data_IF_201201691674
#
_entry.id   IF_201201691674
#
_cell.length_a   1.000
_cell.length_b   1.000
_cell.length_c   1.000
_cell.angle_alpha   90.00
_cell.angle_beta   90.00
_cell.angle_gamma   90.00
#
_symmetry.space_group_name_H-M   'P 1'
#
loop_
_entity.id
_entity.type
_entity.pdbx_description
1 polymer ?
#
# COMPACT_ATOMS: atom_id res chain seq x y z
N UNK A 1 -8.22 -13.28 -34.77
CA UNK A 1 -7.47 -13.30 -33.46
C UNK A 1 -7.96 -14.92 -33.16
N UNK A 2 -6.78 -15.31 -33.28
CA UNK A 2 -6.99 -17.00 -32.25
C UNK A 2 -7.44 -16.62 -30.86
N UNK A 3 -8.06 -18.16 -30.28
CA UNK A 3 -8.26 -18.47 -29.36
C UNK A 3 -7.98 -17.51 -27.78
N UNK A 4 -6.63 -18.14 -28.20
CA UNK A 4 -5.42 -17.70 -27.30
C UNK A 4 -5.02 -16.20 -26.92
N UNK A 5 -5.36 -15.42 -28.24
CA UNK A 5 -4.80 -14.05 -28.49
C UNK A 5 -5.93 -13.29 -27.40
N UNK A 6 -7.00 -14.09 -27.52
CA UNK A 6 -8.55 -13.32 -26.47
C UNK A 6 -8.73 -13.17 -25.05
N UNK A 7 -8.19 -14.54 -24.86
CA UNK A 7 -7.79 -14.90 -23.45
C UNK A 7 -6.89 -13.98 -22.63
N UNK A 8 -5.19 -14.13 -23.52
CA UNK A 8 -4.60 -12.92 -22.55
C UNK A 8 -4.53 -12.06 -22.61
N UNK A 9 -5.91 -10.85 -23.79
CA UNK A 9 -5.88 -9.58 -23.59
C UNK A 9 -7.11 -9.48 -22.33
N UNK A 10 -7.98 -10.09 -22.37
CA UNK A 10 -8.83 -10.33 -20.97
C UNK A 10 -8.54 -10.40 -20.13
N UNK A 11 -7.20 -11.47 -19.69
CA UNK A 11 -6.78 -11.15 -18.47
C UNK A 11 -6.26 -10.02 -18.44
N UNK A 12 -5.36 -9.51 -18.64
CA UNK A 12 -4.69 -8.04 -19.28
C UNK A 12 -5.63 -6.97 -18.90
N UNK A 13 -7.12 -6.96 -19.60
CA UNK A 13 -7.72 -6.11 -18.59
C UNK A 13 -8.00 -6.24 -17.33
N UNK A 14 -8.56 -7.40 -17.14
CA UNK A 14 -9.29 -7.85 -15.56
C UNK A 14 -8.33 -6.96 -14.60
N UNK A 15 -6.82 -7.69 -14.82
CA UNK A 15 -5.73 -7.03 -14.04
C UNK A 15 -5.28 -5.38 -13.75
N UNK A 16 -5.76 -5.15 -15.26
CA UNK A 16 -5.53 -3.60 -15.13
C UNK A 16 -6.80 -2.70 -14.45
N UNK A 17 -7.91 -3.23 -14.94
CA UNK A 17 -9.51 -3.25 -13.70
C UNK A 17 -9.21 -2.83 -12.05
N UNK A 18 -8.82 -3.71 -12.22
CA UNK A 18 -8.60 -4.39 -10.26
C UNK A 18 -7.35 -3.26 -10.12
N UNK A 19 -6.41 -3.36 -10.62
CA UNK A 19 -5.08 -2.64 -10.46
C UNK A 19 -5.22 -1.23 -10.47
N UNK A 20 -6.22 -0.30 -10.77
CA UNK A 20 -5.78 1.25 -11.46
C UNK A 20 -6.39 1.92 -10.41
N UNK A 21 -6.82 1.74 -8.93
CA UNK A 21 -7.43 2.76 -7.75
C UNK A 21 -5.81 2.38 -7.02
N UNK A 22 -5.30 1.34 -7.04
CA UNK A 22 -4.34 1.42 -6.15
C UNK A 22 -3.20 2.47 -6.29
N UNK A 23 -2.46 2.79 -6.72
CA UNK A 23 -1.89 4.58 -6.91
C UNK A 23 -2.57 5.31 -5.98
N UNK A 24 -3.69 5.66 -6.36
CA UNK A 24 -3.94 6.61 -5.86
C UNK A 24 -4.61 6.36 -4.06
N UNK A 25 -5.06 5.06 -4.01
CA UNK A 25 -4.93 4.69 -2.50
C UNK A 25 -3.89 4.08 -1.82
N UNK A 26 -2.31 4.44 -2.96
CA UNK A 26 -1.01 4.06 -1.82
C UNK A 26 -0.94 5.51 -1.69
N UNK A 27 -0.93 6.74 -2.51
CA UNK A 27 -0.78 7.91 -2.04
C UNK A 27 -1.05 8.40 -1.18
N UNK A 28 -2.36 8.03 -0.41
CA UNK A 28 -3.46 8.40 0.71
C UNK A 28 -2.67 8.03 1.78
N UNK A 29 -2.17 6.85 1.74
CA UNK A 29 -1.65 6.10 3.16
C UNK A 29 -0.43 6.48 3.74
N UNK A 30 0.39 6.38 2.13
CA UNK A 30 2.04 7.25 2.23
C UNK A 30 1.94 8.74 3.09
N UNK A 31 0.77 9.52 2.87
CA UNK A 31 0.49 10.83 3.45
C UNK A 31 0.25 10.47 4.90
N UNK A 32 -0.58 9.61 5.24
CA UNK A 32 -0.65 9.32 6.36
C UNK A 32 0.31 9.04 7.65
N UNK A 33 0.95 8.13 6.78
CA UNK A 33 2.20 7.70 7.71
C UNK A 33 3.41 9.19 7.43
N UNK A 34 3.22 9.99 6.65
CA UNK A 34 4.27 10.89 6.32
C UNK A 34 3.79 11.98 7.17
N UNK A 35 2.83 12.46 7.03
CA UNK A 35 2.34 13.97 8.09
C UNK A 35 3.07 14.14 9.61
N UNK A 36 3.50 12.79 10.19
CA UNK A 36 3.99 12.55 11.51
C UNK A 36 5.73 13.22 11.06
N UNK A 37 6.03 13.48 10.28
CA UNK A 37 7.57 13.85 9.90
C UNK A 37 7.80 14.93 10.53
N UNK A 38 7.10 16.01 10.21
CA UNK A 38 6.61 17.84 10.34
C UNK A 38 6.35 17.23 11.88
N UNK A 39 5.72 17.03 12.65
CA UNK A 39 5.61 16.74 13.81
C UNK A 39 6.65 16.38 14.66
N UNK A 40 7.40 15.43 14.55
CA UNK A 40 8.33 14.65 15.07
C UNK A 40 9.86 15.82 14.74
N UNK A 41 10.13 15.91 13.54
CA UNK A 41 11.15 16.52 12.90
C UNK A 41 11.18 17.93 12.85
N UNK A 42 10.27 18.85 12.48
CA UNK A 42 10.26 20.27 12.82
C UNK A 42 10.21 20.53 10.77
N UNK A 43 11.27 21.96 10.66
CA UNK A 43 11.15 22.28 9.57
C UNK A 43 12.06 20.93 8.63
N UNK A 44 12.78 20.33 8.79
CA UNK A 44 13.40 18.82 7.77
C UNK A 44 12.04 18.16 7.83
N UNK A 45 11.36 17.76 8.57
CA UNK A 45 10.37 16.79 8.75
C UNK A 45 9.02 17.40 7.59
N UNK A 46 8.88 18.50 7.73
CA UNK A 46 7.56 18.97 6.69
C UNK A 46 8.40 19.01 5.11
N UNK A 47 9.56 19.39 5.39
CA UNK A 47 10.44 19.68 4.15
C UNK A 47 9.99 18.38 3.13
N UNK A 48 10.35 17.26 3.87
CA UNK A 48 10.34 15.77 3.58
C UNK A 48 9.19 15.47 3.00
N UNK A 49 7.89 16.07 4.30
CA UNK A 49 6.19 15.62 3.93
C UNK A 49 6.13 16.46 2.53
N UNK A 50 6.57 17.80 2.72
CA UNK A 50 6.33 18.48 1.29
C UNK A 50 6.61 17.55 -0.31
N UNK A 51 7.81 17.05 0.30
CA UNK A 51 8.22 16.32 -1.38
C UNK A 51 7.29 15.48 -1.39
N UNK A 52 7.23 14.21 -0.27
CA UNK A 52 6.10 13.52 -0.47
C UNK A 52 4.32 13.64 -1.25
N UNK A 53 4.14 15.06 -0.46
CA UNK A 53 2.76 15.65 -1.38
C UNK A 53 3.59 15.92 -2.58
N UNK A 54 3.88 15.99 -3.77
CA UNK A 54 4.28 16.48 -4.70
C UNK A 54 4.03 14.92 -5.12
N UNK A 55 5.13 13.97 -4.63
CA UNK A 55 4.84 12.63 -5.26
C UNK A 55 3.79 12.18 -5.11
N UNK A 56 2.99 12.11 -3.88
CA UNK A 56 1.59 12.38 -4.45
C UNK A 56 0.55 12.71 -5.21
N UNK A 57 0.79 13.75 -5.28
CA UNK A 57 0.22 14.03 -6.71
C UNK A 57 0.51 13.81 -8.02
N UNK A 58 1.97 13.19 -7.96
CA UNK A 58 2.06 12.25 -9.19
C UNK A 58 1.64 10.93 -9.67
N UNK A 59 1.08 10.10 -8.18
CA UNK A 59 0.92 8.95 -7.97
C UNK A 59 -0.98 9.08 -8.51
N UNK A 60 -1.26 10.29 -7.46
CA UNK A 60 -2.77 10.30 -8.23
C UNK A 60 -3.34 10.91 -9.41
N UNK A 61 -2.11 11.63 -10.20
CA UNK A 61 -2.35 11.80 -11.86
C UNK A 61 -2.43 10.68 -12.43
N UNK A 62 -1.39 9.98 -11.76
CA UNK A 62 -1.04 8.45 -13.04
C UNK A 62 -2.60 7.35 -11.88
N UNK A 63 -2.78 7.64 -11.16
CA UNK A 63 -3.65 6.20 -10.83
C UNK A 63 -5.35 7.15 -11.76
N UNK A 64 -5.57 7.95 -11.09
CA UNK A 64 -6.69 8.68 -12.23
C UNK A 64 -6.47 8.66 -13.55
N UNK A 65 -5.49 8.62 -14.43
CA UNK A 65 -5.64 8.66 -15.67
C UNK A 65 -5.76 7.11 -15.91
N UNK A 66 -5.17 6.21 -15.23
CA UNK A 66 -5.45 4.39 -15.65
C UNK A 66 -6.67 4.17 -15.26
N UNK A 67 -7.44 4.69 -14.16
CA UNK A 67 -8.67 4.33 -13.57
C UNK A 67 -9.93 4.91 -14.66
N UNK A 68 -9.21 6.48 -15.56
CA UNK A 68 -10.22 6.87 -16.94
C UNK A 68 -9.72 5.92 -18.19
N UNK A 69 -8.80 5.69 -18.28
CA UNK A 69 -8.20 4.20 -19.69
C UNK A 69 -9.21 2.93 -19.28
N UNK A 70 -9.02 2.31 -17.69
CA UNK A 70 -9.50 1.09 -17.77
C UNK A 70 -10.75 0.96 -18.14
N UNK A 71 -11.31 2.39 -17.34
CA UNK A 71 -13.23 2.52 -17.49
C UNK A 71 -13.71 2.31 -18.30
N UNK A 72 -13.69 2.36 -19.88
CA UNK A 72 -14.03 2.24 -21.11
C UNK A 72 -13.61 0.99 -21.69
N UNK A 73 -12.74 0.14 -20.97
CA UNK A 73 -12.58 -1.38 -21.83
C UNK A 73 -13.60 -1.77 -21.38
N UNK A 74 -14.40 -2.74 -22.21
CA UNK A 74 -14.84 -4.03 -21.89
C UNK A 74 -14.64 -4.67 -20.71
N UNK A 75 -15.86 -5.83 -20.05
CA UNK A 75 -15.40 -6.42 -18.38
C UNK A 75 -15.69 -7.27 -18.89
N UNK A 76 -14.07 -8.20 -19.21
CA UNK A 76 -14.12 -9.82 -19.38
C UNK A 76 -14.94 -10.94 -17.91
N UNK A 77 -15.21 -11.83 -18.29
CA UNK A 77 -15.82 -12.76 -17.06
C UNK A 77 -14.43 -13.04 -16.16
N UNK A 78 -14.88 -13.29 -14.90
CA UNK A 78 -13.78 -13.71 -13.98
C UNK A 78 -13.15 -15.07 -14.47
N UNK A 79 -11.96 -15.16 -14.15
CA UNK A 79 -11.18 -16.41 -14.67
C UNK A 79 -11.31 -17.04 -13.11
N UNK A 80 -11.11 -18.76 -13.10
CA UNK A 80 -11.13 -18.82 -11.99
C UNK A 80 -9.89 -18.71 -11.25
N UNK A 81 -8.87 -18.41 -11.35
CA UNK A 81 -7.69 -17.45 -11.00
C UNK A 81 -8.36 -15.81 -9.97
N UNK A 82 -8.75 -15.68 -10.78
CA UNK A 82 -9.55 -14.29 -10.57
C UNK A 82 -10.09 -14.06 -8.86
N UNK A 83 -11.08 -14.87 -9.35
CA UNK A 83 -11.85 -15.44 -7.73
C UNK A 83 -11.00 -16.35 -6.73
N UNK A 84 -10.04 -17.07 -7.08
CA UNK A 84 -9.64 -17.65 -6.00
C UNK A 84 -8.32 -16.59 -5.51
N UNK A 85 -7.98 -15.29 -6.21
CA UNK A 85 -6.97 -14.30 -5.61
C UNK A 85 -8.00 -13.70 -5.08
N UNK A 86 -9.04 -13.11 -5.06
CA UNK A 86 -9.69 -12.49 -4.92
C UNK A 86 -10.24 -13.22 -3.11
N UNK A 87 -10.83 -14.52 -3.53
CA UNK A 87 -10.97 -14.89 -1.80
C UNK A 87 -9.95 -14.86 -1.02
N UNK A 88 -8.99 -15.14 -1.64
CA UNK A 88 -7.58 -15.76 -1.04
C UNK A 88 -7.23 -13.86 -0.10
N UNK A 89 -7.49 -12.93 -0.91
CA UNK A 89 -7.15 -11.53 -0.74
C UNK A 89 -8.33 -10.91 0.33
N UNK A 90 -9.45 -11.41 0.34
CA UNK A 90 -10.98 -11.14 1.15
C UNK A 90 -10.34 -11.43 2.41
N UNK A 91 -10.39 -13.08 2.88
CA UNK A 91 -9.75 -13.60 3.78
C UNK A 91 -8.32 -12.84 4.61
N UNK A 92 -7.24 -12.54 4.01
CA UNK A 92 -6.17 -12.25 4.18
C UNK A 92 -6.62 -10.73 5.03
N UNK A 93 -7.29 -10.23 4.28
CA UNK A 93 -7.80 -8.64 4.76
C UNK A 93 -8.60 -8.84 5.59
N UNK A 94 -9.76 -9.77 6.17
CA UNK A 94 -10.14 -9.58 7.46
C UNK A 94 -9.13 -10.38 8.11
N UNK A 95 -8.61 -10.91 8.53
CA UNK A 95 -7.45 -11.50 9.21
C UNK A 95 -6.46 -9.85 9.75
N UNK A 96 -6.63 -9.58 8.21
CA UNK A 96 -5.11 -8.18 9.13
C UNK A 96 -5.99 -6.90 9.78
N UNK A 97 -7.36 -6.26 8.67
CA UNK A 97 -8.05 -5.04 9.25
C UNK A 97 -8.78 -5.80 10.47
N UNK A 98 -9.17 -6.23 10.88
CA UNK A 98 -10.19 -6.88 11.85
C UNK A 98 -9.22 -6.61 13.72
N UNK A 99 -8.30 -7.47 13.32
CA UNK A 99 -7.65 -7.41 14.52
C UNK A 99 -6.50 -6.16 14.32
N UNK A 100 -6.65 -5.36 13.57
CA UNK A 100 -5.90 -3.73 13.46
C UNK A 100 -6.73 -2.80 14.01
N UNK A 101 -8.09 -2.95 13.50
CA UNK A 101 -8.63 -1.83 14.68
C UNK A 101 -8.89 -2.43 16.01
N UNK A 102 -9.15 -3.53 16.45
CA UNK A 102 -9.13 -3.83 17.77
C UNK A 102 -8.31 -3.40 18.79
N UNK A 103 -6.71 -3.74 17.78
CA UNK A 103 -5.84 -3.06 18.66
C UNK A 103 -5.32 -1.78 18.92
N UNK A 104 -5.57 -1.03 17.71
CA UNK A 104 -6.03 0.53 17.63
C UNK A 104 -6.86 0.90 18.64
N UNK A 105 -8.14 0.51 18.52
CA UNK A 105 -8.99 1.25 19.97
C UNK A 105 -8.70 0.41 20.95
N UNK A 106 -8.30 -0.80 21.75
CA UNK A 106 -7.69 -1.18 22.89
C UNK A 106 -6.62 0.23 23.48
N UNK A 107 -5.31 0.45 22.13
CA UNK A 107 -4.50 1.41 22.75
C UNK A 107 -4.81 2.88 22.55
N UNK A 108 -5.70 3.37 21.82
CA UNK A 108 -6.06 4.52 22.60
C UNK A 108 -6.79 4.19 23.68
N UNK A 109 -8.28 3.26 24.30
CA UNK A 109 -9.09 3.27 25.11
C UNK A 109 -8.07 3.22 26.51
N UNK A 110 -6.38 2.76 26.38
CA UNK A 110 -5.81 2.59 27.47
C UNK A 110 -4.74 3.73 27.13
N UNK A 111 -5.12 4.88 26.72
CA UNK A 111 -4.35 6.01 26.25
C UNK A 111 -2.48 5.55 26.45
N UNK A 112 -2.96 4.57 25.65
CA UNK A 112 -1.07 3.72 24.83
C UNK A 112 -0.79 4.47 23.90
N UNK A 113 -1.52 5.83 23.04
CA UNK A 113 -1.34 6.13 21.75
C UNK A 113 0.45 5.78 21.50
N UNK A 114 1.00 6.27 22.07
CA UNK A 114 2.89 5.97 21.45
C UNK A 114 2.52 4.57 20.33
N UNK A 115 1.88 3.51 20.84
CA UNK A 115 1.76 1.81 20.41
C UNK A 115 0.62 2.15 19.42
N UNK A 116 0.33 2.89 19.17
CA UNK A 116 -0.65 2.90 18.01
C UNK A 116 0.23 2.61 16.45
N UNK A 117 0.59 3.67 16.25
CA UNK A 117 1.61 3.74 14.85
C UNK A 117 2.29 2.78 14.69
N UNK A 118 2.98 2.47 15.92
CA UNK A 118 4.06 1.25 15.80
C UNK A 118 3.20 -0.33 15.15
N UNK A 119 2.46 -0.31 15.81
CA UNK A 119 1.17 -1.83 15.78
C UNK A 119 0.70 -1.90 14.60
N UNK A 120 0.32 -0.62 13.92
CA UNK A 120 -0.17 -0.68 12.81
C UNK A 120 0.96 -0.51 11.67
N UNK A 121 1.83 -0.14 11.70
CA UNK A 121 2.91 -0.76 10.91
C UNK A 121 3.24 -1.45 10.29
N UNK A 122 3.46 -1.86 11.72
CA UNK A 122 3.81 -3.84 11.74
C UNK A 122 3.39 -4.86 11.17
N UNK A 123 1.47 -4.67 11.65
CA UNK A 123 0.34 -5.50 11.27
C UNK A 123 0.36 -4.96 9.28
N UNK A 124 0.63 -3.92 9.08
CA UNK A 124 0.47 -3.58 7.69
C UNK A 124 1.69 -4.09 6.94
N UNK A 125 3.09 -4.35 7.55
CA UNK A 125 3.96 -4.99 6.74
C UNK A 125 3.91 -6.30 7.00
N UNK A 126 3.43 -7.18 8.20
CA UNK A 126 2.90 -8.24 8.23
C UNK A 126 2.20 -8.95 7.00
N UNK A 127 1.18 -8.02 6.50
CA UNK A 127 0.41 -8.02 5.80
C UNK A 127 0.78 -8.38 4.55
N UNK A 128 2.27 -7.84 4.03
CA UNK A 128 2.56 -7.96 2.83
C UNK A 128 3.23 -9.44 2.13
N UNK A 129 3.31 -10.02 3.90
CA UNK A 129 3.89 -11.40 3.57
C UNK A 129 3.32 -12.63 2.75
N UNK A 130 2.18 -12.72 3.56
CA UNK A 130 0.86 -13.40 2.34
C UNK A 130 0.74 -12.88 1.02
N UNK A 131 0.76 -11.30 1.25
CA UNK A 131 0.01 -10.84 -0.34
C UNK A 131 0.83 -11.21 -1.15
N UNK A 132 2.36 -11.34 -1.00
CA UNK A 132 3.34 -11.79 -1.79
C UNK A 132 3.35 -12.97 -2.20
N UNK A 133 2.77 -14.26 -1.52
CA UNK A 133 2.33 -15.43 -1.52
C UNK A 133 1.30 -15.44 -3.24
N UNK A 134 0.18 -14.74 -2.16
CA UNK A 134 -1.21 -14.70 -3.55
C UNK A 134 -1.30 -14.51 -4.44
N UNK A 135 -0.31 -13.19 -5.22
CA UNK A 135 -0.08 -12.45 -6.11
C UNK A 135 1.18 -12.81 -6.81
N UNK A 136 1.87 -13.72 -6.14
CA UNK A 136 3.19 -14.41 -6.50
C UNK A 136 3.98 -13.14 -7.13
N UNK A 137 4.03 -12.18 -6.30
CA UNK A 137 4.88 -10.81 -6.58
C UNK A 137 6.32 -10.40 -5.66
N UNK A 138 6.97 -10.31 -6.14
CA UNK A 138 8.63 -10.24 -5.68
C UNK A 138 8.62 -8.47 -4.58
N UNK A 139 8.09 -7.64 -5.29
CA UNK A 139 8.25 -6.51 -4.46
C UNK A 139 7.35 -6.28 -2.93
N UNK A 140 6.81 -7.25 -2.57
CA UNK A 140 5.90 -7.51 -1.80
C UNK A 140 6.85 -7.80 -0.40
N UNK A 141 7.60 -9.04 -1.04
CA UNK A 141 8.85 -9.15 0.03
C UNK A 141 9.54 -8.08 0.22
N UNK A 142 10.06 -7.23 -0.30
CA UNK A 142 10.86 -6.17 -0.30
C UNK A 142 10.38 -4.88 0.41
N UNK A 143 9.33 -4.75 0.26
CA UNK A 143 8.28 -3.45 1.02
C UNK A 143 7.91 -4.15 2.63
N UNK A 144 7.79 -5.45 2.39
CA UNK A 144 7.49 -6.18 3.63
C UNK A 144 8.81 -5.85 4.99
N UNK A 145 9.51 -6.15 4.79
CA UNK A 145 10.67 -5.58 5.85
C UNK A 145 11.19 -3.95 5.86
N UNK A 146 10.77 -3.07 4.81
CA UNK A 146 10.83 -1.98 5.71
C UNK A 146 10.02 -1.51 6.84
N UNK A 147 8.72 -2.05 6.45
CA UNK A 147 7.79 -1.50 7.49
C UNK A 147 8.12 -2.43 8.52
N UNK A 148 7.99 -4.02 8.47
CA UNK A 148 8.58 -4.59 10.18
C UNK A 148 9.50 -3.43 10.45
N UNK A 149 10.84 -3.34 10.18
CA UNK A 149 11.63 -3.01 10.79
C UNK A 149 11.89 -1.76 11.13
N UNK A 150 11.53 -1.07 10.86
CA UNK A 150 10.41 0.31 10.64
C UNK A 150 9.75 0.57 12.41
N UNK A 151 9.07 -0.06 12.34
CA UNK A 151 7.88 -0.53 13.12
C UNK A 151 8.31 -1.20 14.24
N UNK A 152 9.31 -2.06 14.23
CA UNK A 152 10.14 -2.62 15.79
C UNK A 152 10.97 -1.47 15.96
N UNK A 153 12.24 -1.24 15.04
CA UNK A 153 12.22 0.18 15.78
C UNK A 153 11.61 1.50 16.72
N UNK A 154 10.22 1.96 16.19
CA UNK A 154 9.52 2.69 16.80
C UNK A 154 9.21 1.78 18.06
N UNK A 155 8.92 0.52 18.25
CA UNK A 155 8.82 -0.25 19.48
C UNK A 155 9.87 0.53 20.16
N UNK A 156 10.64 -0.12 19.75
CA UNK A 156 12.02 -0.02 20.69
C UNK A 156 12.20 1.35 21.44
N UNK A 157 11.93 2.25 20.30
CA UNK A 157 12.55 3.45 20.92
C UNK A 157 10.71 4.24 21.91
N UNK A 158 9.72 3.28 21.93
CA UNK A 158 8.50 3.47 22.56
C UNK A 158 8.97 2.81 23.87
N UNK A 159 9.36 2.20 24.22
CA UNK A 159 9.73 1.09 25.41
C UNK A 159 10.82 1.88 25.94
N UNK A 160 11.81 1.90 25.45
CA UNK A 160 12.95 2.61 25.80
C UNK A 160 13.55 3.90 26.12
N UNK A 161 12.56 5.08 25.81
CA UNK A 161 13.07 6.15 25.64
C UNK A 161 12.11 7.01 26.20
N UNK A 162 12.57 8.78 26.29
CA UNK A 162 11.54 9.07 26.81
C UNK A 162 10.78 10.33 25.50
N UNK A 163 11.25 9.59 24.30
CA UNK A 163 10.81 10.45 23.28
C UNK A 163 8.98 10.39 23.09
N UNK A 164 8.93 11.48 22.43
CA UNK A 164 7.32 11.95 22.27
C UNK A 164 6.72 10.98 21.56
N UNK A 165 5.46 10.69 21.53
CA UNK A 165 4.95 9.69 20.92
C UNK A 165 4.97 10.18 19.34
N UNK A 166 4.95 11.48 18.80
CA UNK A 166 5.17 12.07 17.57
C UNK A 166 6.32 11.30 17.25
N UNK A 167 7.36 11.44 17.43
CA UNK A 167 8.64 10.20 17.85
C UNK A 167 8.59 9.25 17.08
N UNK A 168 7.58 8.07 17.87
CA UNK A 168 7.38 6.88 17.74
C UNK A 168 6.78 7.00 16.14
N UNK A 169 5.65 7.65 16.55
CA UNK A 169 4.90 7.48 15.03
C UNK A 169 5.98 8.10 13.76
N UNK A 170 6.51 8.97 13.53
CA UNK A 170 7.80 9.13 12.90
C UNK A 170 8.62 8.04 12.19
N UNK A 171 8.91 7.26 13.12
CA UNK A 171 10.12 6.53 12.73
C UNK A 171 9.13 4.88 12.51
N UNK A 172 8.19 4.82 12.96
CA UNK A 172 6.94 4.15 12.00
C UNK A 172 6.77 4.23 10.99
N UNK A 173 6.56 5.82 10.57
CA UNK A 173 5.81 6.31 9.41
C UNK A 173 6.83 5.90 8.37
N UNK A 174 8.13 6.05 8.35
CA UNK A 174 9.32 6.05 7.28
C UNK A 174 8.88 4.63 6.71
N UNK A 175 8.73 3.33 7.26
CA UNK A 175 8.55 2.32 6.60
C UNK A 175 7.08 2.21 6.28
N UNK A 176 6.19 2.75 6.65
CA UNK A 176 4.54 2.96 5.98
C UNK A 176 4.63 3.46 4.80
N UNK A 177 5.48 5.05 5.12
CA UNK A 177 5.54 6.00 3.41
C UNK A 177 6.67 5.31 2.73
N UNK A 178 7.67 4.82 3.13
CA UNK A 178 8.36 4.22 2.10
C UNK A 178 7.49 2.83 1.33
N UNK A 179 6.98 2.02 1.88
CA UNK A 179 6.65 0.52 1.56
C UNK A 179 5.45 1.14 0.79
N UNK A 180 4.77 1.81 1.14
CA UNK A 180 3.74 3.08 0.22
C UNK A 180 3.78 3.06 -1.28
N UNK A 181 4.72 4.41 -0.94
CA UNK A 181 5.64 4.74 -2.19
C UNK A 181 6.35 4.09 -2.90
N UNK A 182 6.61 2.98 -2.54
CA UNK A 182 7.25 1.80 -3.68
C UNK A 182 6.09 1.20 -4.30
N UNK A 183 5.22 0.73 -3.74
CA UNK A 183 4.76 -0.26 -4.29
C UNK A 183 2.95 0.79 -5.11
N UNK A 184 3.21 1.90 -5.11
CA UNK A 184 2.57 2.81 -5.67
C UNK A 184 3.49 3.11 -7.16
N UNK A 185 4.40 3.55 -6.63
CA UNK A 185 5.45 3.63 -8.06
C UNK A 185 5.22 1.98 -8.99
N UNK A 186 5.01 0.85 -8.22
CA UNK A 186 4.90 -0.79 -8.98
C UNK A 186 4.13 -0.83 -9.43
N UNK A 187 2.82 -0.12 -9.11
CA UNK A 187 1.57 -0.03 -9.65
C UNK A 187 1.44 0.72 -10.88
N UNK A 188 1.85 1.79 -11.18
CA UNK A 188 1.60 2.61 -11.83
C UNK A 188 2.86 2.42 -13.12
N UNK A 189 3.88 1.26 -13.02
CA UNK A 189 4.51 1.03 -14.04
C UNK A 189 3.86 -0.33 -14.17
N UNK A 190 3.08 -1.08 -13.71
CA UNK A 190 2.25 -2.35 -14.06
C UNK A 190 1.33 -1.94 -15.18
N UNK A 191 0.32 -0.84 -14.79
CA UNK A 191 -0.40 -0.56 -15.14
C UNK A 191 -0.28 0.46 -16.86
N UNK A 192 0.85 1.00 -16.53
CA UNK A 192 1.20 1.18 -17.88
C UNK A 192 1.90 0.23 -18.82
N UNK A 193 2.49 -0.98 -18.39
CA UNK A 193 2.53 -2.06 -19.03
C UNK A 193 1.45 -3.12 -19.72
N UNK A 194 0.75 -2.89 -18.88
CA UNK A 194 -0.57 -3.90 -19.16
C UNK A 194 -1.28 -2.83 -20.30
N UNK A 195 -1.80 -1.39 -20.16
CA UNK A 195 -2.36 -0.56 -20.98
C UNK A 195 -1.79 -0.89 -22.14
N UNK A 196 -0.55 -0.85 -22.29
CA UNK A 196 -0.10 -1.37 -23.80
C UNK A 196 -0.13 -2.71 -24.40
N UNK A 197 -0.03 -3.10 -23.46
CA UNK A 197 -0.28 -4.81 -23.72
C UNK A 197 -1.53 -4.89 -24.50
N UNK A 198 -2.57 -3.70 -23.79
CA UNK A 198 -4.21 -3.77 -24.57
C UNK A 198 -4.14 -3.14 -26.08
N UNK A 199 -3.21 -2.27 -26.04
CA UNK A 199 -3.27 -1.07 -27.06
C UNK A 199 -2.67 -2.02 -28.55
N UNK A 200 -1.61 -3.08 -28.07
CA UNK A 200 -1.27 -3.67 -29.24
C UNK A 200 -1.59 -5.35 -29.86
N UNK A 201 -2.93 -5.00 -29.49
CA UNK A 201 -3.94 -6.53 -29.88
C UNK A 201 -5.06 -5.91 -30.39
#
# INVERSE_FOLDING_TARGET
>A
MTVQGSAKTSEAIIAAKSSAPFPILMAVFMLIYAVWFGLAWGLIGWAVFALLVVYAGWLIFHGVSAVRAVAQLPQPKPTPEVNRIGKQMQILSALTYIPLWIIIILLAVFSLQRYIMPALTLIIGMHFVPQAKIFHRTIDYCLAPLAIVAALAAFYIALTTNASWQMAYAVSGIGGALATAGYGLYMVMILRRLIREIDQV
#
